data_IF_824096015029
#
_entry.id   IF_824096015029
#
_cell.length_a   1.000
_cell.length_b   1.000
_cell.length_c   1.000
_cell.angle_alpha   90.00
_cell.angle_beta   90.00
_cell.angle_gamma   90.00
#
_symmetry.space_group_name_H-M   'P 1'
#
loop_
_entity.id
_entity.type
_entity.pdbx_description
1 polymer ?
#
# COMPACT_ATOMS: atom_id res chain seq x y z
N UNK A 1 9.14 -8.51 -8.34
CA UNK A 1 9.95 -8.50 -7.71
C UNK A 1 9.29 -7.52 -6.33
N UNK A 2 9.26 -7.70 -5.54
CA UNK A 2 8.66 -7.03 -4.71
C UNK A 2 9.79 -6.74 -3.11
N UNK A 3 9.53 -5.54 -2.51
CA UNK A 3 10.03 -6.06 -1.04
C UNK A 3 9.07 -5.38 0.41
N UNK A 4 9.30 -5.81 1.20
CA UNK A 4 8.98 -5.21 2.29
C UNK A 4 9.37 -5.19 3.38
N UNK A 5 9.29 -4.24 4.23
CA UNK A 5 10.44 -3.40 5.60
C UNK A 5 8.86 -3.02 6.48
N UNK A 6 9.54 -3.30 7.84
CA UNK A 6 8.33 -2.93 8.75
C UNK A 6 9.22 -1.92 9.97
N UNK A 7 8.87 -0.49 9.15
CA UNK A 7 9.08 0.99 10.57
C UNK A 7 8.57 0.49 11.78
N UNK A 8 9.01 -0.36 13.06
CA UNK A 8 8.30 -0.11 13.79
C UNK A 8 7.94 1.22 14.51
N UNK A 9 8.97 2.44 14.44
CA UNK A 9 8.87 3.10 15.51
C UNK A 9 7.90 4.15 14.92
N UNK A 10 7.34 3.93 13.53
CA UNK A 10 6.35 4.74 12.97
C UNK A 10 5.39 4.18 12.53
N UNK A 11 5.26 2.78 12.71
CA UNK A 11 4.27 1.77 12.78
C UNK A 11 3.57 1.85 11.15
N UNK A 12 4.92 2.26 10.47
CA UNK A 12 5.12 1.98 8.54
C UNK A 12 5.03 0.69 8.46
N UNK A 13 4.29 -0.18 7.51
CA UNK A 13 4.54 -1.28 6.50
C UNK A 13 5.24 -0.54 5.11
N UNK A 14 6.12 -0.54 5.02
CA UNK A 14 6.84 -0.22 3.41
C UNK A 14 7.12 -0.89 2.47
N UNK A 15 6.58 -1.31 1.40
CA UNK A 15 6.51 -2.14 -0.04
C UNK A 15 7.07 -1.30 -1.04
N UNK A 16 7.74 -2.41 -1.80
CA UNK A 16 7.48 -2.12 -3.36
C UNK A 16 7.10 -3.20 -4.26
N UNK A 17 6.42 -3.03 -5.21
CA UNK A 17 6.31 -3.92 -6.31
C UNK A 17 6.50 -3.68 -7.70
N UNK A 18 7.53 -3.95 -8.23
CA UNK A 18 8.58 -3.89 -9.22
C UNK A 18 8.44 -4.75 -10.40
N UNK A 19 7.45 -3.91 -11.49
CA UNK A 19 7.44 -5.01 -12.45
C UNK A 19 6.66 -5.63 -13.04
N UNK A 20 6.34 -6.76 -13.38
CA UNK A 20 5.14 -7.85 -14.06
C UNK A 20 5.03 -8.54 -12.62
N UNK A 21 4.27 -8.74 -11.64
CA UNK A 21 4.26 -10.12 -10.39
C UNK A 21 3.73 -10.99 -11.09
N UNK A 22 3.78 -12.29 -10.90
CA UNK A 22 3.24 -13.33 -11.28
C UNK A 22 2.11 -13.84 -9.68
N UNK A 23 1.31 -14.77 -10.34
CA UNK A 23 0.35 -14.99 -8.91
C UNK A 23 1.09 -16.02 -8.12
N UNK A 24 2.49 -16.44 -8.29
CA UNK A 24 2.62 -17.23 -7.35
C UNK A 24 3.73 -16.12 -6.46
N UNK A 25 4.38 -15.56 -7.19
CA UNK A 25 4.52 -14.02 -5.96
C UNK A 25 4.15 -13.22 -5.51
N UNK A 26 3.06 -13.21 -6.02
CA UNK A 26 1.72 -12.53 -5.14
C UNK A 26 0.95 -13.05 -4.15
N UNK A 27 1.20 -14.29 -4.38
CA UNK A 27 0.81 -15.03 -3.15
C UNK A 27 1.62 -15.57 -2.26
N UNK A 28 3.18 -15.39 -2.26
CA UNK A 28 4.36 -15.11 -1.24
C UNK A 28 4.15 -13.67 -0.69
N UNK A 29 4.04 -12.27 -1.16
CA UNK A 29 3.95 -11.27 -0.60
C UNK A 29 2.50 -10.84 -0.06
N UNK A 30 1.31 -11.43 -0.24
CA UNK A 30 0.45 -10.95 0.45
C UNK A 30 0.03 -12.12 1.38
N UNK A 31 1.29 -13.06 1.99
CA UNK A 31 1.14 -13.72 2.75
C UNK A 31 2.38 -13.12 3.68
N UNK A 32 3.28 -12.45 3.52
CA UNK A 32 3.88 -11.69 4.23
C UNK A 32 3.42 -10.21 4.78
N UNK A 33 2.91 -9.66 4.05
CA UNK A 33 2.31 -8.71 4.71
C UNK A 33 1.02 -8.34 5.16
N UNK A 34 0.12 -10.25 5.18
CA UNK A 34 -0.77 -10.13 6.16
C UNK A 34 0.02 -10.38 7.29
N UNK A 35 1.03 -11.21 7.49
CA UNK A 35 1.94 -11.33 8.51
C UNK A 35 2.45 -10.00 9.56
N UNK A 36 2.82 -9.00 8.17
CA UNK A 36 3.50 -7.63 8.74
C UNK A 36 2.60 -6.75 9.71
N UNK A 37 0.86 -6.53 9.00
CA UNK A 37 -0.16 -6.00 9.51
C UNK A 37 -0.47 -6.92 10.85
N UNK A 38 -0.19 -8.06 11.29
CA UNK A 38 -0.55 -8.65 12.07
C UNK A 38 -0.07 -8.29 13.71
N UNK A 39 1.40 -8.41 12.76
CA UNK A 39 2.36 -8.12 13.63
C UNK A 39 2.58 -6.71 14.71
N UNK A 40 2.03 -5.72 14.06
CA UNK A 40 1.46 -4.44 14.66
C UNK A 40 0.08 -4.32 14.69
N UNK A 41 -0.94 -5.43 15.34
CA UNK A 41 -1.84 -5.18 15.79
C UNK A 41 -2.19 -4.53 17.27
N UNK A 42 -3.53 -3.79 16.64
CA UNK A 42 -3.89 -2.69 18.45
C UNK A 42 -2.82 -1.37 17.70
N UNK A 43 -2.22 -1.39 16.55
CA UNK A 43 -1.24 -0.05 16.54
C UNK A 43 -2.40 0.82 15.82
N UNK A 44 -2.19 2.01 15.37
CA UNK A 44 -2.53 2.53 14.11
C UNK A 44 -1.31 2.17 12.88
N UNK A 45 -1.76 1.47 12.00
CA UNK A 45 -0.88 1.19 10.78
C UNK A 45 -0.84 1.89 9.58
N UNK A 46 0.19 2.35 9.33
CA UNK A 46 0.40 3.13 7.80
C UNK A 46 0.69 2.24 6.84
N UNK A 47 1.08 2.34 5.56
CA UNK A 47 1.34 1.61 4.22
C UNK A 47 1.99 2.90 3.31
N UNK A 48 3.28 2.31 3.10
CA UNK A 48 3.90 3.36 2.44
C UNK A 48 4.25 2.32 1.33
N UNK A 49 3.14 2.86 0.25
CA UNK A 49 3.38 1.94 -1.24
C UNK A 49 4.11 2.24 -2.51
N UNK A 50 5.27 1.84 -3.09
CA UNK A 50 6.33 2.56 -3.73
C UNK A 50 5.73 1.34 -5.36
N UNK A 51 5.15 1.70 -6.13
CA UNK A 51 4.01 0.95 -7.17
C UNK A 51 4.60 1.98 -8.44
N UNK A 52 6.04 2.68 -8.64
CA UNK A 52 6.35 3.59 -9.38
C UNK A 52 6.82 2.69 -10.89
N UNK A 53 7.33 1.57 -10.38
CA UNK A 53 8.28 0.58 -11.34
C UNK A 53 6.71 -0.80 -11.60
N UNK A 54 5.82 -0.56 -11.11
CA UNK A 54 4.35 -1.56 -11.19
C UNK A 54 3.64 -1.59 -12.74
N UNK A 55 3.86 -3.18 -13.41
CA UNK A 55 3.07 -3.00 -14.71
C UNK A 55 1.60 -3.88 -13.89
N UNK A 56 1.12 -3.58 -15.16
CA UNK A 56 -0.83 -4.20 -15.18
C UNK A 56 -0.73 -5.51 -15.01
N UNK A 57 -1.38 -6.06 -13.99
CA UNK A 57 -1.09 -7.98 -13.82
C UNK A 57 -2.33 -8.27 -14.00
N UNK A 58 -2.12 -9.90 -14.68
CA UNK A 58 -3.59 -10.44 -14.80
C UNK A 58 -4.86 -10.02 -13.48
N UNK A 59 -5.69 -10.56 -13.79
CA UNK A 59 -6.93 -10.55 -13.02
C UNK A 59 -6.63 -11.20 -11.91
N UNK A 60 -6.60 -12.47 -12.06
CA UNK A 60 -6.29 -12.92 -10.76
C UNK A 60 -5.40 -12.11 -9.58
N UNK A 61 -4.35 -11.53 -10.05
CA UNK A 61 -3.74 -10.68 -9.76
C UNK A 61 -3.76 -9.53 -8.93
N UNK A 62 -4.70 -8.61 -9.08
CA UNK A 62 -5.63 -7.88 -8.96
C UNK A 62 -6.75 -8.20 -8.09
N UNK A 63 -7.19 -9.20 -7.88
CA UNK A 63 -7.93 -9.70 -6.91
C UNK A 63 -7.14 -9.97 -5.60
N UNK A 64 -6.00 -10.44 -5.59
CA UNK A 64 -5.26 -10.63 -4.79
C UNK A 64 -4.97 -9.54 -4.00
N UNK A 65 -4.63 -8.28 -4.74
CA UNK A 65 -4.03 -7.27 -4.26
C UNK A 65 -5.91 -6.69 -3.60
N UNK A 66 -6.61 -6.84 -4.18
CA UNK A 66 -7.81 -6.56 -3.52
C UNK A 66 -8.03 -6.83 -2.08
N UNK A 67 -7.98 -8.34 -1.96
CA UNK A 67 -8.32 -8.90 -0.49
C UNK A 67 -7.01 -8.54 0.46
N UNK A 68 -6.39 -8.02 -0.15
CA UNK A 68 -5.17 -8.15 0.62
C UNK A 68 -4.75 -6.60 1.47
N UNK A 69 -5.89 -5.71 0.61
CA UNK A 69 -6.23 -4.54 0.83
C UNK A 69 -7.37 -4.32 1.94
N UNK A 70 -8.64 -5.12 1.77
CA UNK A 70 -9.60 -5.06 2.61
C UNK A 70 -8.96 -5.62 3.97
N UNK A 71 -8.38 -7.08 4.15
CA UNK A 71 -7.72 -7.60 5.38
C UNK A 71 -6.91 -6.45 5.80
N UNK A 72 -6.11 -5.20 5.46
CA UNK A 72 -5.62 -4.73 6.07
C UNK A 72 -6.41 -3.47 6.63
N UNK A 73 -7.33 -2.76 6.27
CA UNK A 73 -8.39 -2.06 6.84
C UNK A 73 -9.33 -2.95 7.87
N UNK A 74 -9.54 -4.07 7.72
CA UNK A 74 -10.03 -5.26 8.74
C UNK A 74 -9.48 -4.98 9.85
N UNK A 75 -8.25 -4.57 9.70
CA UNK A 75 -6.89 -5.08 10.49
C UNK A 75 -5.52 -3.75 11.17
N UNK A 76 -6.28 -2.79 11.30
CA UNK A 76 -5.63 -1.45 11.56
C UNK A 76 -5.02 -0.71 10.91
N UNK A 77 -5.04 -1.10 9.60
CA UNK A 77 -4.61 -0.02 8.17
C UNK A 77 -5.67 1.40 8.47
N UNK A 78 -4.84 2.18 8.63
CA UNK A 78 -5.40 3.94 8.75
C UNK A 78 -5.39 4.49 7.53
N UNK A 79 -3.91 4.50 7.03
CA UNK A 79 -3.48 5.45 5.99
C UNK A 79 -2.56 4.78 4.60
N UNK A 80 -2.68 4.58 3.64
CA UNK A 80 -1.87 4.60 2.64
C UNK A 80 -1.36 5.30 2.13
N UNK A 81 -0.77 5.46 1.91
CA UNK A 81 0.34 6.40 0.51
C UNK A 81 1.07 5.45 -0.81
N UNK A 82 0.78 6.20 -1.54
CA UNK A 82 0.97 5.25 -2.72
C UNK A 82 1.74 6.11 -4.00
N UNK A 83 2.56 5.88 -4.68
CA UNK A 83 3.29 6.36 -6.04
C UNK A 83 3.41 5.46 -6.57
N UNK A 84 2.79 6.21 -7.72
CA UNK A 84 2.46 5.34 -9.05
C UNK A 84 3.15 6.53 -10.30
N UNK A 85 3.52 5.74 -11.39
CA UNK A 85 3.97 6.58 -12.30
C UNK A 85 3.58 6.23 -14.00
N UNK A 86 3.12 5.05 -13.61
CA UNK A 86 2.27 4.72 -15.28
C UNK A 86 0.94 5.00 -15.17
N UNK A 87 0.37 5.67 -16.36
CA UNK A 87 -1.18 6.05 -16.10
C UNK A 87 -1.73 4.67 -16.25
N UNK A 88 -1.47 3.54 -16.93
CA UNK A 88 -2.10 2.05 -17.02
C UNK A 88 -2.05 1.46 -15.75
N UNK A 89 -1.21 1.46 -14.70
CA UNK A 89 -1.07 0.90 -13.56
C UNK A 89 -1.78 1.63 -12.63
N UNK A 90 -1.81 3.31 -12.76
CA UNK A 90 -2.52 3.77 -11.77
C UNK A 90 -4.31 3.42 -12.02
N UNK A 91 -4.69 2.87 -13.12
CA UNK A 91 -6.32 2.47 -13.84
C UNK A 91 -6.64 1.96 -13.00
N UNK A 92 -5.74 0.72 -12.50
CA UNK A 92 -5.70 -0.69 -12.38
C UNK A 92 -5.87 -0.67 -11.08
N UNK A 93 -4.72 0.26 -10.19
CA UNK A 93 -4.58 0.31 -9.03
C UNK A 93 -6.19 0.95 -8.35
N UNK A 94 -6.42 2.39 -8.94
CA UNK A 94 -7.90 3.14 -8.48
C UNK A 94 -9.01 2.50 -8.67
N UNK A 95 -9.19 0.94 -9.62
CA UNK A 95 -10.02 0.23 -9.38
C UNK A 95 -9.98 -0.96 -8.40
N UNK A 96 -8.99 -1.10 -7.91
CA UNK A 96 -8.69 -2.20 -6.95
C UNK A 96 -8.85 -1.33 -5.49
N UNK A 97 -8.35 -0.03 -5.30
CA UNK A 97 -8.63 0.85 -4.12
C UNK A 97 -10.17 1.36 -4.16
N UNK A 98 -10.84 1.29 -5.12
CA UNK A 98 -12.11 1.30 -4.80
C UNK A 98 -13.01 -0.11 -4.39
N UNK A 99 -12.52 -0.63 -5.20
CA UNK A 99 -13.26 -2.25 -5.30
C UNK A 99 -13.28 -2.79 -3.66
N UNK A 100 -12.17 -2.62 -3.21
CA UNK A 100 -11.53 -2.67 -1.70
C UNK A 100 -11.99 -1.83 -0.69
N UNK A 101 -12.45 -0.58 -0.76
CA UNK A 101 -12.45 0.14 -0.08
C UNK A 101 -11.38 1.59 0.35
N UNK A 102 -10.31 0.92 0.16
CA UNK A 102 -8.85 1.66 0.71
C UNK A 102 -8.85 2.80 -0.29
N UNK A 103 -9.34 3.37 -0.89
CA UNK A 103 -9.63 4.78 -1.60
C UNK A 103 -9.72 5.64 -0.67
N UNK A 104 -10.53 5.24 0.40
CA UNK A 104 -11.26 6.51 1.26
C UNK A 104 -9.87 6.63 2.17
N UNK A 105 -9.16 5.79 2.23
CA UNK A 105 -7.37 6.13 3.41
C UNK A 105 -6.13 6.32 2.32
N UNK A 106 -6.32 6.03 1.11
CA UNK A 106 -4.93 6.44 0.22
C UNK A 106 -5.01 7.47 -0.42
N UNK A 107 -3.90 7.42 -0.41
CA UNK A 107 -3.12 9.47 -0.88
C UNK A 107 -1.90 8.58 -2.58
N UNK A 108 -2.12 9.68 -3.26
CA UNK A 108 -1.11 9.39 -3.98
C UNK A 108 0.07 10.49 -3.75
N UNK A 109 1.59 10.19 -3.98
CA UNK A 109 2.40 10.96 -3.62
C UNK A 109 3.82 11.04 -5.22
N UNK A 110 3.83 11.73 -5.55
CA UNK A 110 5.60 11.89 -6.78
C UNK A 110 6.46 12.05 -5.32
N UNK A 111 6.58 12.20 -4.22
CA UNK A 111 7.98 11.97 -3.57
C UNK A 111 8.16 10.86 -2.45
N UNK A 112 9.35 10.41 -1.71
CA UNK A 112 9.41 9.48 -1.11
C UNK A 112 8.75 9.68 0.43
N UNK A 113 9.35 11.03 0.77
CA UNK A 113 9.55 11.98 1.97
C UNK A 113 8.09 12.66 2.35
N UNK A 114 7.72 13.54 1.15
CA UNK A 114 6.35 14.12 1.16
C UNK A 114 5.16 12.60 1.69
N UNK A 115 5.14 11.33 1.14
CA UNK A 115 4.52 10.17 1.54
C UNK A 115 4.97 10.12 3.03
N UNK A 116 6.15 10.17 2.68
CA UNK A 116 6.36 9.48 4.49
C UNK A 116 6.08 10.95 5.79
N UNK A 117 6.18 11.89 5.68
CA UNK A 117 5.59 12.92 6.29
C UNK A 117 3.82 12.94 6.51
N UNK A 118 3.55 12.84 5.27
CA UNK A 118 2.03 12.78 5.47
C UNK A 118 1.26 11.48 6.70
N UNK A 119 2.15 10.36 6.27
CA UNK A 119 1.71 8.96 7.22
C UNK A 119 1.85 9.12 8.32
N UNK A 120 2.70 10.06 8.91
CA UNK A 120 3.29 10.24 10.13
C UNK A 120 2.34 11.21 10.77
N UNK A 121 2.30 12.24 10.02
CA UNK A 121 1.51 13.92 11.07
C UNK A 121 0.28 13.91 10.22
N UNK A 122 -0.10 13.48 9.18
CA UNK A 122 -1.89 13.31 8.58
C UNK A 122 -1.51 14.45 7.71
N UNK A 123 -3.18 15.46 7.91
CA UNK A 123 -3.14 16.98 7.40
C UNK A 123 -2.93 17.69 8.48
N UNK A 124 -2.68 17.13 9.09
CA UNK A 124 -2.14 17.93 10.72
C UNK A 124 -0.79 19.68 9.89
N UNK A 125 -0.16 18.65 9.61
CA UNK A 125 1.33 18.90 8.79
C UNK A 125 0.62 19.92 8.03
N UNK A 126 -0.46 20.13 7.00
CA UNK A 126 -0.47 20.90 6.32
C UNK A 126 -1.12 22.37 6.82
N UNK A 127 -2.00 22.25 7.65
CA UNK A 127 -2.69 22.91 8.70
C UNK A 127 -1.67 23.94 9.41
N UNK A 128 -0.79 23.09 9.84
CA UNK A 128 0.56 23.83 10.51
C UNK A 128 1.45 24.64 9.65
N UNK A 129 1.27 24.87 8.32
CA UNK A 129 2.47 25.00 7.54
C UNK A 129 1.83 26.95 7.23
#
# INVERSE_FOLDING_TARGET
MYRLDIDKQNTIIELVLDGLIRPDEMTRFVEELRAATLSLAGRDIRIKADMRTFRPSAPEVAEMLREVQQFGMQNGVKRVAEMVESPLSALQLNRVARESGTDKILRRFTEDQAAKRWLIHGDEEALSA
#
